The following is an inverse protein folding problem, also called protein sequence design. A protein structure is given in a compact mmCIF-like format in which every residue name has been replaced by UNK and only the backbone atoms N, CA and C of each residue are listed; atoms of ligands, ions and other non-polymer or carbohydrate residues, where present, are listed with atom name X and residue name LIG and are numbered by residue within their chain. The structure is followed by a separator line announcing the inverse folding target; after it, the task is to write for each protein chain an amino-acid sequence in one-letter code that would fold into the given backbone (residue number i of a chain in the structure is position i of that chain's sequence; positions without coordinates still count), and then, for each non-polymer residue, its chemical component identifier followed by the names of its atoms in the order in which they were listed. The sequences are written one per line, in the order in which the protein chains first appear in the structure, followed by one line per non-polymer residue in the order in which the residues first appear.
data_IF_467387067520
#
_entry.id   IF_467387067520
#
_cell.length_a   1.000
_cell.length_b   1.000
_cell.length_c   1.000
_cell.angle_alpha   90.00
_cell.angle_beta   90.00
_cell.angle_gamma   90.00
#
_symmetry.space_group_name_H-M   'P 1'
#
loop_
_entity.id
_entity.type
_entity.pdbx_description
1 polymer ?
#
# COMPACT_ATOMS: atom_id res chain seq x y z
N UNK A 1 -10.19 14.76 24.93
CA UNK A 1 -11.13 14.98 23.83
C UNK A 1 -11.32 13.77 22.67
N UNK A 2 -10.03 13.22 21.95
CA UNK A 2 -10.88 11.96 20.99
C UNK A 2 -11.71 11.13 21.55
N UNK A 3 -10.88 10.23 22.77
CA UNK A 3 -12.03 9.30 23.95
C UNK A 3 -13.47 9.89 23.95
N UNK A 4 -13.61 10.83 24.27
CA UNK A 4 -14.90 11.39 24.51
C UNK A 4 -15.70 11.55 22.78
N UNK A 5 -15.07 12.14 22.18
CA UNK A 5 -15.55 12.46 20.96
C UNK A 5 -16.27 10.75 19.98
N UNK A 6 -15.35 10.04 20.33
CA UNK A 6 -15.97 8.62 19.92
C UNK A 6 -16.52 7.76 20.91
N UNK A 7 -16.95 8.13 22.18
CA UNK A 7 -17.33 7.56 23.20
C UNK A 7 -16.81 6.60 24.52
N UNK A 8 -15.34 6.28 24.04
CA UNK A 8 -14.57 5.74 24.62
C UNK A 8 -13.83 5.85 26.17
N UNK A 9 -13.55 4.81 26.66
CA UNK A 9 -14.03 3.61 27.03
C UNK A 9 -15.36 2.95 27.37
N UNK A 10 -16.04 2.14 25.90
CA UNK A 10 -17.16 1.91 25.90
C UNK A 10 -17.09 0.85 24.60
N UNK A 11 -17.92 -0.42 25.20
CA UNK A 11 -18.05 -1.49 24.30
C UNK A 11 -19.23 -1.14 23.16
N UNK A 12 -20.22 -0.30 23.51
CA UNK A 12 -21.12 0.28 23.09
C UNK A 12 -20.68 1.84 22.18
N UNK A 13 -19.48 2.22 22.78
CA UNK A 13 -19.59 3.76 21.97
C UNK A 13 -20.68 5.15 22.30
N UNK A 14 -21.59 4.42 23.04
CA UNK A 14 -23.13 5.01 23.14
C UNK A 14 -22.86 6.45 23.32
N UNK A 15 -21.99 7.20 24.00
CA UNK A 15 -21.89 8.45 24.19
C UNK A 15 -20.66 9.20 23.14
N UNK A 16 -20.84 8.64 22.12
CA UNK A 16 -19.90 9.41 20.95
C UNK A 16 -20.54 9.14 19.57
N UNK A 17 -19.61 9.08 18.61
CA UNK A 17 -20.00 9.10 17.27
C UNK A 17 -19.09 7.67 16.43
N UNK A 18 -18.33 7.07 17.83
CA UNK A 18 -18.26 5.17 17.17
C UNK A 18 -18.72 4.44 16.92
N UNK A 19 -18.72 3.86 16.08
CA UNK A 19 -19.70 2.66 16.07
C UNK A 19 -19.12 1.72 16.65
N UNK A 20 -18.91 1.36 17.41
CA UNK A 20 -18.94 0.12 18.47
C UNK A 20 -17.48 -0.72 17.68
N UNK A 21 -17.14 -0.68 16.90
CA UNK A 21 -15.73 -1.60 15.70
C UNK A 21 -14.90 -0.98 16.23
N UNK A 22 -13.70 -1.77 15.61
CA UNK A 22 -12.19 -1.45 15.14
C UNK A 22 -12.45 -0.48 13.99
N UNK A 23 -12.63 -0.59 12.93
CA UNK A 23 -12.68 -0.36 11.86
C UNK A 23 -13.39 1.13 11.28
N UNK A 24 -14.76 1.15 12.21
CA UNK A 24 -15.43 2.51 12.90
C UNK A 24 -15.06 3.68 14.21
N UNK A 25 -13.80 3.16 14.64
CA UNK A 25 -13.44 3.81 15.59
C UNK A 25 -12.21 4.50 15.37
N UNK A 26 -12.05 5.64 13.94
CA UNK A 26 -10.78 5.97 13.71
C UNK A 26 -10.97 7.54 13.37
N UNK A 27 -9.94 7.97 13.39
CA UNK A 27 -9.51 9.90 13.37
C UNK A 27 -8.23 10.15 12.64
N UNK A 28 -8.78 10.81 11.93
CA UNK A 28 -7.89 11.48 10.45
C UNK A 28 -7.59 12.49 11.03
N UNK A 29 -6.69 13.03 11.63
CA UNK A 29 -5.99 15.01 12.06
C UNK A 29 -5.68 15.21 10.56
N UNK A 30 -6.19 16.25 9.76
CA UNK A 30 -5.48 16.68 8.73
C UNK A 30 -5.32 18.46 9.09
N UNK A 31 -4.41 19.19 8.75
CA UNK A 31 -3.62 20.29 8.57
C UNK A 31 -3.14 20.98 7.16
N UNK A 32 -3.03 22.11 6.84
CA UNK A 32 -2.44 22.31 6.42
C UNK A 32 -0.77 22.11 6.59
N UNK A 33 0.07 21.87 5.30
CA UNK A 33 1.88 21.47 5.60
C UNK A 33 2.20 22.53 5.22
N UNK A 34 3.34 22.59 6.26
CA UNK A 34 4.55 23.93 6.09
C UNK A 34 6.08 23.04 5.16
N UNK A 35 5.77 22.12 5.16
CA UNK A 35 6.91 21.59 4.21
C UNK A 35 6.60 21.86 2.44
N UNK A 36 7.86 21.52 1.87
CA UNK A 36 8.33 21.96 0.43
C UNK A 36 7.53 21.08 -0.42
N UNK A 37 6.49 21.65 -1.31
CA UNK A 37 6.09 20.33 -2.11
C UNK A 37 4.68 19.46 -1.43
N UNK A 38 4.33 19.45 -0.43
CA UNK A 38 3.45 18.68 0.27
C UNK A 38 2.39 19.59 0.69
N UNK A 39 0.95 19.77 0.45
CA UNK A 39 -0.26 20.43 0.57
C UNK A 39 -0.69 19.75 2.04
N UNK A 40 -0.74 18.95 2.55
CA UNK A 40 -1.31 18.22 3.77
C UNK A 40 -0.69 17.39 4.80
N UNK A 41 -0.90 17.85 6.22
CA UNK A 41 -0.27 16.81 6.89
C UNK A 41 -1.69 16.13 7.29
N UNK A 42 -1.02 14.52 7.55
CA UNK A 42 -2.23 13.77 8.07
C UNK A 42 -1.79 13.10 9.00
N UNK A 43 -1.95 12.84 10.13
CA UNK A 43 -1.82 11.92 11.25
C UNK A 43 -3.47 11.13 11.47
N UNK A 44 -3.07 9.71 11.75
CA UNK A 44 -3.80 8.76 12.09
C UNK A 44 -3.93 8.66 13.28
N UNK A 45 -5.16 8.09 14.06
CA UNK A 45 -5.46 7.60 15.35
C UNK A 45 -6.11 6.70 15.37
N UNK A 46 -5.64 5.50 15.73
CA UNK A 46 -6.50 4.16 16.34
C UNK A 46 -7.16 4.92 17.80
N UNK A 47 -8.69 4.84 18.31
CA UNK A 47 -9.08 4.86 19.21
C UNK A 47 -9.42 3.82 19.12
N UNK A 48 -9.06 3.13 21.06
CA UNK A 48 -9.71 1.64 21.38
C UNK A 48 -11.27 1.91 21.87
N UNK A 49 -11.87 1.01 21.62
CA UNK A 49 -13.25 0.91 21.57
C UNK A 49 -13.43 0.77 23.47
N UNK A 50 -12.92 -0.33 23.58
CA UNK A 50 -13.02 -0.56 25.22
C UNK A 50 -12.15 -0.41 25.84
N UNK A 51 -10.54 0.42 25.47
CA UNK A 51 -9.62 1.04 26.47
C UNK A 51 -9.74 2.49 26.16
N UNK A 52 -9.43 3.16 27.41
CA UNK A 52 -9.19 4.95 27.53
C UNK A 52 -7.24 5.02 26.53
N UNK A 53 -7.34 4.32 25.34
CA UNK A 53 -6.35 4.66 24.92
C UNK A 53 -6.67 5.27 23.33
N UNK A 54 -5.89 5.97 23.08
CA UNK A 54 -5.36 6.66 21.40
C UNK A 54 -3.79 6.13 20.72
N UNK A 55 -3.92 5.47 20.01
CA UNK A 55 -2.99 4.53 19.63
C UNK A 55 -2.57 5.64 18.05
N UNK A 56 -1.36 6.35 18.42
CA UNK A 56 -1.23 7.43 16.81
C UNK A 56 0.15 6.61 16.04
N UNK A 57 0.48 5.10 16.54
CA UNK A 57 1.27 4.25 15.97
C UNK A 57 1.49 4.06 14.60
N UNK A 58 0.52 3.16 14.29
CA UNK A 58 0.20 2.34 12.64
C UNK A 58 -0.41 4.23 11.95
N UNK A 59 -0.07 3.96 10.47
CA UNK A 59 -0.88 4.90 9.73
C UNK A 59 -2.35 3.73 9.16
N UNK A 60 -3.08 4.18 8.57
CA UNK A 60 -4.31 4.11 7.54
C UNK A 60 -4.52 4.25 6.47
N UNK A 61 -4.22 3.43 5.25
CA UNK A 61 -4.37 3.25 4.27
C UNK A 61 -6.00 3.56 3.40
N UNK A 62 -6.73 3.23 4.56
CA UNK A 62 -8.36 3.13 4.03
C UNK A 62 -8.79 4.77 4.87
N UNK A 63 -8.61 5.54 5.99
CA UNK A 63 -8.57 6.32 6.14
C UNK A 63 -8.02 7.41 5.61
N UNK A 64 -7.03 7.31 4.85
CA UNK A 64 -6.00 7.99 3.98
C UNK A 64 -6.79 8.15 2.56
N UNK A 65 -7.65 7.43 2.10
CA UNK A 65 -8.38 7.82 0.83
C UNK A 65 -9.59 8.95 1.01
N UNK A 66 -9.83 9.53 2.43
CA UNK A 66 -10.52 10.56 2.57
C UNK A 66 -10.05 12.02 3.13
N UNK A 67 -8.43 12.23 2.97
CA UNK A 67 -7.91 12.91 3.37
C UNK A 67 -7.70 13.73 1.78
N UNK A 68 -7.61 13.54 0.94
CA UNK A 68 -7.48 14.49 -0.44
C UNK A 68 -8.96 14.82 -0.45
N UNK A 69 -10.14 14.43 -0.53
CA UNK A 69 -11.44 15.22 -0.68
C UNK A 69 -11.65 16.03 0.44
N UNK A 70 -11.01 15.75 1.93
CA UNK A 70 -11.19 16.61 2.85
C UNK A 70 -10.63 17.89 2.46
N UNK A 71 -9.64 17.73 2.18
CA UNK A 71 -8.34 18.59 2.20
C UNK A 71 -9.07 19.93 0.95
N UNK A 72 -9.59 19.57 -0.04
CA UNK A 72 -9.95 20.53 -0.83
C UNK A 72 -11.16 21.16 -0.53
N UNK A 73 -12.23 19.98 -0.10
CA UNK A 73 -13.70 20.62 0.54
C UNK A 73 -13.24 21.71 1.55
N UNK A 74 -12.19 22.20 2.47
CA UNK A 74 -11.89 22.25 3.53
C UNK A 74 -10.87 24.03 2.94
N UNK A 75 -11.07 24.15 1.58
CA UNK A 75 -10.36 24.90 0.89
C UNK A 75 -8.80 25.17 1.43
N UNK A 76 -8.29 23.89 2.04
CA UNK A 76 -6.67 24.01 2.02
C UNK A 76 -5.92 23.82 0.79
N UNK A 77 -6.59 22.97 0.31
CA UNK A 77 -6.50 22.81 -1.34
C UNK A 77 -7.22 23.13 -2.53
N UNK A 78 -6.61 23.95 -3.38
CA UNK A 78 -7.37 24.57 -4.43
C UNK A 78 -7.62 23.23 -5.56
N UNK A 79 -8.53 23.56 -6.54
CA UNK A 79 -8.98 23.11 -7.06
C UNK A 79 -8.26 22.82 -8.55
N UNK A 80 -7.58 21.44 -8.96
CA UNK A 80 -6.58 21.39 -10.17
C UNK A 80 -7.12 21.08 -11.41
N UNK A 81 -8.47 21.38 -12.05
CA UNK A 81 -9.41 21.23 -12.81
C UNK A 81 -9.98 19.58 -12.88
N UNK A 82 -10.45 19.06 -13.57
CA UNK A 82 -11.08 17.96 -13.92
C UNK A 82 -10.90 16.60 -12.32
N UNK A 83 -9.49 16.55 -12.36
CA UNK A 83 -8.72 16.20 -11.37
C UNK A 83 -7.83 16.47 -10.77
N UNK A 84 -8.15 16.91 -9.06
CA UNK A 84 -7.18 17.30 -7.99
C UNK A 84 -5.80 16.27 -7.45
N UNK A 85 -4.73 16.57 -7.55
CA UNK A 85 -3.86 16.41 -6.98
C UNK A 85 -3.49 16.56 -5.34
N UNK A 86 -3.77 16.27 -4.87
CA UNK A 86 -3.44 16.53 -3.33
C UNK A 86 -1.98 15.71 -2.76
N UNK A 87 -0.65 16.24 -2.27
CA UNK A 87 0.31 15.71 -2.02
C UNK A 87 0.33 15.83 -0.18
N UNK A 88 -0.07 14.85 0.23
CA UNK A 88 -0.38 14.47 1.73
C UNK A 88 1.16 13.61 2.22
N UNK A 89 1.71 14.66 3.58
CA UNK A 89 2.51 13.71 4.29
C UNK A 89 1.65 13.57 5.65
N UNK A 90 1.97 11.67 5.39
CA UNK A 90 1.67 11.23 6.73
C UNK A 90 2.50 10.92 7.94
N UNK A 91 2.04 11.73 8.73
CA UNK A 91 2.95 11.73 10.09
C UNK A 91 3.43 11.10 10.88
N UNK A 92 2.41 9.62 10.89
CA UNK A 92 2.37 8.14 11.53
C UNK A 92 4.01 7.63 10.90
N UNK A 93 4.09 7.05 9.43
CA UNK A 93 5.06 6.70 9.02
C UNK A 93 6.18 7.34 8.04
N UNK A 94 6.05 9.04 8.15
CA UNK A 94 6.90 9.62 7.54
C UNK A 94 7.41 10.11 5.95
N UNK A 95 5.76 9.09 5.12
CA UNK A 95 5.80 9.04 3.67
C UNK A 95 4.94 10.01 3.38
N UNK A 96 5.14 10.16 1.99
CA UNK A 96 4.55 11.30 1.13
C UNK A 96 3.68 10.28 -0.08
N UNK A 97 2.10 10.94 0.26
CA UNK A 97 1.37 9.86 -0.72
C UNK A 97 0.61 11.33 -1.42
N UNK A 98 0.79 11.19 -3.10
CA UNK A 98 -0.15 11.55 -3.33
C UNK A 98 -1.87 10.99 -3.72
N UNK A 99 -2.78 11.77 -3.48
CA UNK A 99 -4.44 11.30 -3.50
C UNK A 99 -4.53 12.20 -5.08
N UNK A 100 -5.06 11.47 -6.10
CA UNK A 100 -5.51 11.77 -7.00
C UNK A 100 -6.90 12.13 -6.89
N UNK A 101 -7.84 12.97 -7.00
CA UNK A 101 -9.10 13.32 -6.39
C UNK A 101 -10.06 13.45 -7.67
N UNK A 102 -11.05 13.18 -8.12
CA UNK A 102 -12.22 13.63 -9.07
C UNK A 102 -13.13 14.73 -8.51
N UNK A 103 -12.66 16.09 -9.45
CA UNK A 103 -13.10 17.21 -8.79
C UNK A 103 -13.80 18.39 -10.42
N UNK A 104 -14.38 17.88 -10.97
CA UNK A 104 -15.44 17.70 -12.04
C UNK A 104 -16.03 19.13 -11.99
N UNK A 105 -16.56 20.07 -12.78
CA UNK A 105 -17.52 21.12 -12.43
C UNK A 105 -16.73 22.21 -11.04
N UNK A 106 -15.47 21.93 -10.78
CA UNK A 106 -14.96 22.17 -9.52
C UNK A 106 -15.11 21.89 -8.14
N UNK A 107 -16.27 20.64 -7.99
CA UNK A 107 -15.99 20.05 -6.86
C UNK A 107 -15.72 18.90 -6.19
N UNK A 108 -15.60 18.28 -5.40
CA UNK A 108 -15.33 17.03 -5.23
C UNK A 108 -16.38 15.69 -5.77
N UNK A 109 -16.10 14.96 -6.66
CA UNK A 109 -16.82 14.05 -6.50
C UNK A 109 -16.30 12.47 -6.37
N UNK A 110 -17.76 12.19 -5.23
CA UNK A 110 -17.99 10.97 -4.80
C UNK A 110 -18.66 9.86 -5.48
N UNK A 111 -18.84 10.09 -6.79
CA UNK A 111 -19.90 8.62 -7.79
C UNK A 111 -19.10 8.78 -8.26
N UNK A 112 -19.31 7.32 -8.77
CA UNK A 112 -18.75 6.78 -9.93
C UNK A 112 -18.78 5.57 -10.16
N UNK A 113 -18.18 4.65 -10.96
CA UNK A 113 -18.23 3.19 -11.51
C UNK A 113 -16.81 2.52 -10.60
N UNK A 114 -16.23 3.06 -9.56
CA UNK A 114 -15.44 1.84 -8.72
C UNK A 114 -16.10 1.03 -7.48
N UNK A 115 -15.36 -0.22 -8.06
CA UNK A 115 -16.03 -0.90 -6.86
C UNK A 115 -14.85 -1.51 -6.07
N UNK A 116 -14.88 -0.87 -4.66
CA UNK A 116 -13.72 -2.28 -4.11
C UNK A 116 -14.73 -3.08 -2.64
N UNK A 117 -13.75 -4.29 -2.77
CA UNK A 117 -14.54 -5.35 -1.99
C UNK A 117 -14.60 -4.48 -0.34
N UNK A 118 -15.70 -4.73 0.04
CA UNK A 118 -15.92 -4.80 1.65
C UNK A 118 -17.04 -3.20 1.64
N UNK A 119 -17.28 -2.70 0.71
CA UNK A 119 -18.26 -1.32 0.29
C UNK A 119 -19.55 -2.03 -0.84
N UNK A 120 -20.63 -1.86 -0.43
CA UNK A 120 -21.90 -1.83 -1.14
C UNK A 120 -21.96 -0.96 -2.48
N UNK A 121 -22.44 -1.31 -3.19
CA UNK A 121 -22.82 -0.32 -4.43
C UNK A 121 -21.02 -0.14 -5.18
N UNK A 122 -21.07 1.51 -6.12
CA UNK A 122 -19.66 1.97 -6.75
C UNK A 122 -19.78 3.20 -6.22
N UNK A 123 -18.69 4.16 -6.32
CA UNK A 123 -18.30 5.89 -5.69
C UNK A 123 -16.81 6.11 -7.06
N UNK A 124 -16.57 7.01 -6.64
CA UNK A 124 -15.93 7.68 -7.61
C UNK A 124 -14.46 6.95 -7.42
N UNK A 125 -13.08 7.06 -7.82
CA UNK A 125 -11.63 6.55 -7.89
C UNK A 125 -11.28 7.71 -7.37
N UNK A 126 -10.39 6.96 -6.08
CA UNK A 126 -9.39 7.90 -4.91
C UNK A 126 -7.88 7.16 -5.79
N UNK A 127 -6.82 7.29 -6.35
CA UNK A 127 -5.78 6.83 -6.23
C UNK A 127 -4.88 7.54 -5.47
N UNK A 128 -4.28 6.59 -4.88
CA UNK A 128 -3.55 6.79 -3.98
C UNK A 128 -2.09 6.14 -4.13
N UNK A 129 -1.03 7.46 -4.72
CA UNK A 129 0.05 7.25 -5.09
C UNK A 129 1.27 7.34 -3.75
N UNK A 130 2.09 6.18 -3.47
CA UNK A 130 2.88 6.15 -2.57
C UNK A 130 4.25 6.76 -3.37
N UNK A 131 5.04 8.02 -2.91
CA UNK A 131 5.80 8.85 -3.33
C UNK A 131 6.88 8.47 -2.47
N UNK A 132 8.37 7.87 -3.04
CA UNK A 132 9.29 8.06 -2.61
C UNK A 132 9.68 6.19 -2.10
N UNK A 133 9.07 5.81 -2.57
CA UNK A 133 8.67 4.05 -2.57
C UNK A 133 10.18 3.28 -3.39
N UNK A 134 10.55 4.11 -3.97
CA UNK A 134 12.23 3.10 -4.72
C UNK A 134 13.04 3.26 -3.65
N UNK A 135 13.58 1.75 -3.48
CA UNK A 135 14.93 1.78 -2.46
C UNK A 135 14.77 2.00 -0.87
N UNK A 136 13.48 1.33 -0.47
CA UNK A 136 12.77 1.56 0.55
C UNK A 136 13.65 1.48 1.89
N UNK A 137 14.66 0.20 1.70
CA UNK A 137 15.99 0.02 2.52
C UNK A 137 17.09 -0.28 2.04
N UNK A 138 17.36 -0.35 0.67
CA UNK A 138 18.81 -0.27 0.20
C UNK A 138 19.03 0.67 -0.63
N UNK A 139 18.27 1.76 -0.79
CA UNK A 139 18.84 3.14 -1.59
C UNK A 139 18.41 3.18 -2.93
N UNK A 140 17.81 2.00 -3.46
CA UNK A 140 18.31 1.88 -4.76
C UNK A 140 16.67 1.04 -5.48
N UNK A 141 16.72 1.23 -6.81
CA UNK A 141 15.38 0.18 -7.40
C UNK A 141 16.14 -1.31 -7.49
N UNK A 142 17.07 -1.70 -7.82
CA UNK A 142 17.92 -2.73 -8.24
C UNK A 142 19.16 -2.79 -7.20
N UNK A 143 19.26 -3.17 -6.11
CA UNK A 143 20.44 -2.97 -4.87
C UNK A 143 21.36 -3.70 -6.01
N UNK A 144 21.89 -5.05 -6.42
CA UNK A 144 22.70 -5.28 -6.99
C UNK A 144 23.30 -4.72 -8.28
N UNK A 145 22.30 -3.71 -8.84
CA UNK A 145 22.38 -3.74 -10.30
C UNK A 145 22.13 -3.87 -11.25
N UNK A 146 21.21 -5.22 -11.35
CA UNK A 146 21.07 -6.04 -12.32
C UNK A 146 19.79 -6.55 -11.96
N UNK A 147 19.53 -6.42 -13.41
CA UNK A 147 17.16 -6.84 -13.64
C UNK A 147 17.30 -7.93 -13.16
N UNK A 148 18.03 -8.81 -13.73
CA UNK A 148 17.90 -10.06 -13.50
C UNK A 148 19.79 -10.98 -12.91
N UNK A 149 19.40 -12.15 -12.28
CA UNK A 149 20.92 -12.40 -11.63
C UNK A 149 20.57 -14.52 -11.28
N UNK A 150 21.77 -14.86 -11.18
CA UNK A 150 21.35 -16.43 -10.52
C UNK A 150 21.84 -16.93 -8.86
N UNK A 151 20.60 -17.16 -8.41
CA UNK A 151 20.61 -17.67 -6.69
C UNK A 151 20.44 -19.19 -6.68
N UNK A 152 21.30 -19.96 -6.60
CA UNK A 152 20.85 -21.87 -6.19
C UNK A 152 20.56 -22.04 -7.59
N UNK A 153 20.61 -21.86 -8.68
CA UNK A 153 21.06 -22.20 -10.22
C UNK A 153 19.10 -21.31 -10.80
N UNK A 154 18.63 -21.12 -9.64
CA UNK A 154 17.38 -20.23 -10.61
C UNK A 154 17.80 -18.87 -10.75
N UNK A 155 16.89 -18.27 -11.85
CA UNK A 155 17.19 -16.89 -11.50
C UNK A 155 15.98 -15.57 -10.97
N UNK A 156 16.52 -15.30 -10.28
CA UNK A 156 16.08 -14.08 -9.79
C UNK A 156 16.06 -12.66 -9.95
N UNK A 157 14.69 -11.91 -9.72
CA UNK A 157 15.22 -10.79 -9.78
C UNK A 157 15.16 -9.78 -8.37
N UNK A 158 16.62 -9.00 -7.66
CA UNK A 158 16.63 -8.24 -6.86
C UNK A 158 16.46 -7.09 -6.34
N UNK A 159 14.95 -6.35 -6.08
CA UNK A 159 14.43 -5.08 -6.15
C UNK A 159 13.84 -4.99 -4.99
N UNK A 160 13.66 -3.15 -4.89
CA UNK A 160 13.36 -2.61 -3.49
C UNK A 160 12.27 -1.52 -4.17
N UNK A 161 11.21 -1.70 -4.19
CA UNK A 161 10.19 -0.75 -4.37
C UNK A 161 9.03 -0.94 -3.33
N UNK A 162 8.98 0.24 -1.92
CA UNK A 162 8.10 -0.02 -0.96
C UNK A 162 8.30 -1.22 0.20
N UNK A 163 9.22 -2.47 -0.32
CA UNK A 163 10.00 -3.53 0.80
C UNK A 163 11.02 -4.08 -0.64
N UNK A 164 11.78 -4.66 0.31
CA UNK A 164 12.86 -5.11 -0.49
C UNK A 164 12.33 -7.01 -0.62
N UNK A 165 12.62 -7.05 -1.92
CA UNK A 165 12.15 -8.50 -2.45
C UNK A 165 13.04 -9.47 -3.34
N UNK A 166 13.16 -10.72 -3.27
CA UNK A 166 13.50 -11.40 -4.18
C UNK A 166 12.39 -11.87 -5.35
N UNK A 167 12.55 -11.98 -6.26
CA UNK A 167 11.44 -12.31 -7.18
C UNK A 167 11.58 -13.38 -7.89
N UNK A 168 11.21 -14.73 -8.12
CA UNK A 168 11.50 -15.56 -9.16
C UNK A 168 10.58 -16.03 -10.08
N UNK A 169 10.61 -16.92 -11.24
CA UNK A 169 9.50 -17.70 -11.98
C UNK A 169 9.04 -19.00 -10.93
N UNK A 170 8.20 -19.17 -10.81
CA UNK A 170 7.48 -20.56 -9.90
C UNK A 170 7.99 -21.49 -11.09
N UNK A 171 8.05 -21.80 -12.16
CA UNK A 171 8.84 -22.65 -13.11
C UNK A 171 9.94 -23.07 -12.39
N UNK A 172 10.76 -22.35 -12.51
CA UNK A 172 12.49 -22.19 -11.70
C UNK A 172 12.63 -23.36 -10.91
N UNK A 173 11.29 -23.59 -9.95
CA UNK A 173 11.17 -24.02 -8.62
C UNK A 173 10.46 -24.87 -8.25
N UNK A 174 10.43 -25.75 -9.62
CA UNK A 174 9.11 -26.71 -9.96
C UNK A 174 7.86 -26.28 -9.77
N UNK A 175 7.45 -25.45 -9.59
CA UNK A 175 5.81 -24.87 -9.39
C UNK A 175 5.14 -24.47 -10.01
N UNK A 176 3.67 -24.18 -10.27
CA UNK A 176 3.25 -23.81 -11.52
C UNK A 176 2.82 -22.56 -11.46
N UNK A 177 2.77 -22.06 -9.93
CA UNK A 177 2.35 -20.71 -9.58
C UNK A 177 0.93 -20.29 -9.56
N UNK A 178 0.33 -21.43 -9.78
CA UNK A 178 -0.84 -21.61 -9.13
C UNK A 178 -1.65 -22.58 -7.71
N UNK A 179 -1.00 -22.86 -7.34
CA UNK A 179 -0.72 -23.62 -5.92
C UNK A 179 -1.80 -23.09 -4.73
N UNK A 180 -2.24 -23.50 -3.99
CA UNK A 180 -3.18 -22.83 -3.19
C UNK A 180 -2.52 -22.44 -1.47
N UNK A 181 -2.05 -21.68 -1.12
CA UNK A 181 -1.25 -20.95 0.25
C UNK A 181 -1.25 -22.54 0.84
N UNK A 182 -2.17 -23.54 1.27
CA UNK A 182 -2.21 -24.80 1.77
C UNK A 182 -1.18 -26.17 1.21
N UNK A 183 -1.39 -25.67 -0.15
CA UNK A 183 -0.10 -26.56 -0.97
C UNK A 183 1.06 -26.34 -0.68
N UNK A 184 1.28 -25.42 -0.75
CA UNK A 184 2.84 -24.26 -0.59
C UNK A 184 3.62 -24.66 0.92
N UNK A 185 2.22 -23.99 1.67
CA UNK A 185 2.86 -24.15 3.19
C UNK A 185 2.77 -25.73 3.62
N UNK A 186 2.37 -26.43 3.14
CA UNK A 186 2.78 -28.03 2.82
C UNK A 186 4.15 -28.58 2.61
N UNK A 187 4.60 -27.89 1.40
CA UNK A 187 6.18 -28.38 0.81
C UNK A 187 7.13 -27.59 1.90
N UNK A 188 7.42 -28.47 2.47
CA UNK A 188 8.75 -28.27 3.26
C UNK A 188 10.08 -27.91 2.84
N UNK A 189 10.19 -28.74 1.53
CA UNK A 189 11.78 -28.68 0.74
C UNK A 189 11.96 -27.61 -0.13
N UNK A 190 10.71 -26.99 -0.75
CA UNK A 190 10.65 -25.94 -1.36
C UNK A 190 11.08 -24.41 -0.34
N UNK A 191 10.30 -24.47 0.89
CA UNK A 191 10.53 -23.62 1.41
C UNK A 191 11.48 -23.34 2.12
N UNK A 192 12.81 -24.60 2.64
CA UNK A 192 13.91 -24.59 3.03
C UNK A 192 14.82 -24.16 2.06
N UNK A 193 14.34 -24.80 0.45
CA UNK A 193 15.18 -23.94 -0.48
C UNK A 193 15.25 -22.72 -0.90
N UNK A 194 13.85 -21.98 -0.50
CA UNK A 194 13.47 -20.81 -0.54
C UNK A 194 14.22 -19.99 0.45
N UNK A 195 14.75 -20.26 1.38
CA UNK A 195 14.92 -19.94 2.58
C UNK A 195 16.29 -19.61 2.81
N UNK A 196 16.80 -20.80 2.12
CA UNK A 196 18.38 -20.56 1.94
C UNK A 196 19.00 -19.49 0.63
N UNK A 197 17.56 -19.39 -0.94
CA UNK A 197 17.90 -18.00 -1.45
C UNK A 197 17.57 -17.50 -1.15
N UNK A 198 16.85 -16.81 -0.29
CA UNK A 198 16.34 -15.40 0.53
C UNK A 198 17.61 -14.78 1.16
N UNK A 199 18.23 -15.79 2.31
CA UNK A 199 19.36 -15.11 3.10
C UNK A 199 20.46 -15.04 2.04
N UNK A 200 20.95 -15.48 1.19
CA UNK A 200 22.06 -15.21 0.01
C UNK A 200 21.44 -13.64 -1.40
N UNK A 201 20.10 -13.53 -1.03
CA UNK A 201 20.23 -12.70 -1.98
C UNK A 201 19.58 -11.12 -0.39
N UNK A 202 19.11 -11.46 0.88
CA UNK A 202 19.61 -10.59 1.59
C UNK A 202 20.74 -9.81 1.62
N UNK A 203 21.88 -10.52 1.75
CA UNK A 203 23.46 -10.65 1.71
C UNK A 203 24.11 -9.81 0.22
N UNK A 204 23.34 -10.33 -0.88
CA UNK A 204 23.56 -9.34 -1.87
C UNK A 204 23.05 -7.96 -2.28
N UNK A 205 21.92 -7.54 -1.15
CA UNK A 205 20.82 -6.55 -1.33
C UNK A 205 21.47 -5.78 -0.37
N UNK A 206 22.86 -5.99 0.34
CA UNK A 206 23.05 -4.95 1.61
C UNK A 206 22.70 -5.12 2.59
N UNK A 207 21.25 -6.32 3.13
CA UNK A 207 20.48 -6.47 3.97
C UNK A 207 20.99 -7.09 5.36
N UNK A 208 22.69 -7.48 5.41
CA UNK A 208 23.30 -8.24 6.30
C UNK A 208 22.39 -9.69 6.26
N UNK A 209 22.51 -10.34 7.37
CA UNK A 209 22.21 -11.22 8.04
C UNK A 209 20.75 -11.03 8.13
N UNK A 210 19.57 -12.00 7.41
CA UNK A 210 18.47 -11.74 7.43
C UNK A 210 17.58 -12.64 8.55
N UNK A 211 18.40 -13.68 9.09
CA UNK A 211 18.01 -14.87 9.85
C UNK A 211 16.97 -14.12 11.11
N UNK A 212 15.51 -14.83 10.74
CA UNK A 212 14.87 -14.18 11.56
C UNK A 212 13.81 -12.80 11.41
N UNK A 213 14.66 -12.70 10.39
CA UNK A 213 13.86 -10.89 10.06
C UNK A 213 13.00 -11.49 8.73
N UNK A 214 12.06 -10.35 8.59
CA UNK A 214 10.86 -10.37 7.67
C UNK A 214 11.17 -10.12 6.39
N UNK A 215 12.41 -9.65 5.75
CA UNK A 215 12.57 -9.31 4.81
C UNK A 215 13.84 -9.64 4.05
N UNK A 216 14.54 -9.58 2.75
CA UNK A 216 13.84 -9.12 1.78
C UNK A 216 12.55 -10.28 1.82
N UNK A 217 11.59 -10.09 1.09
CA UNK A 217 10.32 -10.49 0.56
C UNK A 217 10.51 -11.48 -0.35
N UNK A 218 9.47 -12.36 -0.63
CA UNK A 218 9.52 -13.22 -1.50
C UNK A 218 8.40 -13.30 -2.10
N UNK A 219 8.66 -13.48 -3.85
CA UNK A 219 7.36 -13.33 -4.78
C UNK A 219 7.51 -14.57 -5.77
N UNK A 220 6.88 -15.54 -6.18
CA UNK A 220 7.02 -16.33 -7.76
C UNK A 220 6.33 -15.84 -8.33
N UNK A 221 6.64 -15.29 -9.65
CA UNK A 221 5.44 -15.26 -10.77
C UNK A 221 5.18 -16.74 -11.48
N UNK A 222 3.58 -16.35 -12.43
CA UNK A 222 3.59 -17.27 -13.42
C UNK A 222 2.94 -16.36 -14.38
N UNK A 223 2.54 -16.76 -15.63
CA UNK A 223 1.95 -16.16 -16.76
C UNK A 223 0.30 -15.93 -16.32
N UNK A 224 -0.27 -14.84 -16.07
CA UNK A 224 -1.80 -14.77 -15.66
C UNK A 224 -2.56 -15.75 -17.07
N UNK A 225 -3.65 -16.05 -15.64
CA UNK A 225 -4.60 -16.83 -16.43
C UNK A 225 -6.25 -16.24 -16.42
N UNK A 226 -6.64 -15.23 -15.84
CA UNK A 226 -7.88 -14.43 -15.70
C UNK A 226 -8.01 -12.95 -16.11
N UNK A 227 -7.05 -13.04 -17.27
CA UNK A 227 -6.85 -11.94 -18.08
C UNK A 227 -5.98 -10.79 -16.88
N UNK A 228 -5.21 -11.24 -15.90
CA UNK A 228 -4.37 -9.82 -15.08
C UNK A 228 -3.50 -9.53 -15.77
N UNK A 229 -1.89 -9.00 -15.35
CA UNK A 229 -1.16 -9.01 -16.03
C UNK A 229 0.25 -9.71 -15.93
N UNK A 230 0.24 -10.03 -14.48
CA UNK A 230 0.96 -11.57 -14.25
C UNK A 230 0.06 -12.41 -13.00
N UNK A 231 0.47 -13.46 -12.92
CA UNK A 231 0.03 -14.02 -11.45
C UNK A 231 0.87 -14.36 -10.70
N UNK A 232 1.02 -14.06 -9.54
CA UNK A 232 1.93 -14.65 -8.09
C UNK A 232 1.78 -15.10 -6.82
N UNK A 233 2.33 -15.33 -6.36
CA UNK A 233 2.39 -15.86 -4.76
C UNK A 233 3.15 -15.32 -4.08
N UNK A 234 3.10 -14.40 -3.11
CA UNK A 234 3.60 -13.80 -2.22
C UNK A 234 3.98 -14.33 -0.54
N UNK A 235 5.21 -14.34 -0.34
CA UNK A 235 5.40 -14.70 0.97
C UNK A 235 6.07 -14.15 1.94
N UNK A 236 5.69 -14.74 3.31
CA UNK A 236 5.66 -13.78 4.74
C UNK A 236 6.42 -14.77 5.40
N UNK A 237 7.72 -14.56 5.11
CA UNK A 237 9.35 -15.47 4.84
C UNK A 237 9.18 -16.79 4.56
N UNK A 238 8.35 -17.58 5.94
CA UNK A 238 8.15 -18.57 6.45
C UNK A 238 6.68 -19.03 5.86
N UNK A 239 5.54 -18.65 5.39
CA UNK A 239 4.13 -18.96 5.15
C UNK A 239 4.08 -17.76 4.42
N UNK A 240 2.78 -18.36 2.85
CA UNK A 240 2.61 -18.10 2.01
C UNK A 240 1.34 -16.75 2.16
N UNK A 241 1.25 -16.15 1.81
CA UNK A 241 0.35 -14.97 2.20
C UNK A 241 -1.13 -15.43 1.37
N UNK A 242 -2.23 -15.35 2.39
CA UNK A 242 -3.43 -15.64 1.70
C UNK A 242 -4.47 -14.93 0.74
N UNK A 243 -3.61 -13.61 0.68
CA UNK A 243 -3.86 -12.60 -0.30
C UNK A 243 -3.08 -11.60 -1.16
N UNK A 244 -2.75 -10.79 -1.23
CA UNK A 244 -1.54 -9.87 -1.34
C UNK A 244 -1.08 -8.79 -0.26
N UNK A 245 -0.20 -8.59 -0.16
CA UNK A 245 0.39 -6.93 0.73
C UNK A 245 0.43 -6.18 -0.37
N UNK A 246 0.01 -4.82 -0.35
CA UNK A 246 0.21 -3.65 -1.03
C UNK A 246 1.60 -3.54 -1.04
N UNK A 247 2.79 -3.23 -0.60
CA UNK A 247 3.90 -3.15 -0.92
C UNK A 247 4.63 -4.07 -1.80
N UNK A 248 4.06 -5.33 -1.57
CA UNK A 248 4.59 -6.44 -2.77
C UNK A 248 3.83 -6.29 -3.87
N UNK A 249 2.62 -5.91 -3.70
CA UNK A 249 2.20 -5.67 -5.01
C UNK A 249 2.89 -4.14 -6.12
N UNK A 250 3.41 -3.26 -5.29
CA UNK A 250 4.20 -2.36 -5.68
C UNK A 250 5.73 -3.18 -6.46
N UNK A 251 6.17 -4.32 -5.69
CA UNK A 251 7.22 -4.63 -5.77
C UNK A 251 7.14 -5.55 -7.01
N UNK A 252 6.02 -6.04 -7.27
CA UNK A 252 5.94 -7.03 -8.40
C UNK A 252 5.65 -6.02 -9.42
N UNK A 253 4.62 -5.62 -9.35
CA UNK A 253 4.60 -4.20 -10.60
C UNK A 253 5.95 -3.41 -11.32
N UNK A 254 6.26 -3.11 -10.11
CA UNK A 254 8.15 -2.61 -10.78
C UNK A 254 8.71 -4.30 -11.15
N UNK A 255 8.59 -4.98 -11.18
CA UNK A 255 9.64 -6.20 -11.80
C UNK A 255 8.56 -6.02 -13.32
N UNK A 256 7.72 -6.28 -13.22
CA UNK A 256 6.62 -6.57 -14.95
C UNK A 256 7.10 -5.00 -15.11
N UNK A 257 7.23 -3.95 -15.02
CA UNK A 257 7.67 -2.43 -15.81
C UNK A 257 9.03 -2.36 -15.98
N UNK A 258 10.00 -3.18 -15.28
CA UNK A 258 11.34 -2.56 -15.72
C UNK A 258 11.84 -4.22 -16.55
N UNK A 259 12.46 -3.74 -17.39
CA UNK A 259 12.57 -4.74 -18.33
C UNK A 259 14.02 -5.38 -18.56
N UNK A 260 14.41 -6.78 -18.09
CA UNK A 260 14.92 -7.83 -18.52
C UNK A 260 14.93 -8.23 -17.17
N UNK A 261 13.86 -8.19 -16.13
CA UNK A 261 13.57 -8.99 -15.01
C UNK A 261 13.17 -10.21 -15.17
N UNK A 262 12.89 -11.24 -13.87
CA UNK A 262 12.28 -12.40 -14.79
C UNK A 262 10.68 -12.41 -15.16
N UNK A 263 10.37 -11.15 -14.94
CA UNK A 263 8.95 -11.22 -15.22
C UNK A 263 9.12 -10.75 -16.69
N UNK A 264 10.31 -10.64 -17.87
CA UNK A 264 10.38 -10.80 -19.01
C UNK A 264 9.46 -12.00 -20.03
N UNK A 265 8.83 -11.86 -20.82
CA UNK A 265 7.86 -12.84 -21.75
C UNK A 265 7.15 -14.02 -20.81
N UNK A 266 7.13 -13.77 -19.25
CA UNK A 266 5.92 -13.85 -18.60
C UNK A 266 4.57 -13.49 -18.34
N UNK A 267 5.26 -11.97 -18.01
CA UNK A 267 3.90 -11.04 -17.94
C UNK A 267 3.48 -9.90 -18.93
N UNK A 268 2.21 -9.84 -18.63
CA UNK A 268 1.75 -8.72 -19.82
C UNK A 268 1.82 -7.15 -19.49
N UNK A 269 2.37 -6.68 -20.27
CA UNK A 269 3.31 -5.74 -19.61
C UNK A 269 2.27 -4.59 -20.25
N UNK A 270 1.84 -3.76 -19.48
CA UNK A 270 1.29 -2.52 -20.12
C UNK A 270 1.94 -1.55 -20.43
N UNK A 271 1.76 -0.82 -22.10
CA UNK A 271 2.29 -0.14 -22.46
C UNK A 271 2.47 1.50 -22.43
N UNK A 272 1.70 2.03 -21.10
CA UNK A 272 1.44 3.31 -20.97
C UNK A 272 2.53 3.48 -19.68
N UNK A 273 3.01 5.05 -19.72
CA UNK A 273 3.56 5.69 -18.40
C UNK A 273 2.97 5.22 -17.28
N UNK A 274 1.73 5.66 -17.56
CA UNK A 274 0.52 5.70 -16.40
C UNK A 274 -0.15 4.19 -16.61
N UNK A 275 -0.35 3.45 -16.09
CA UNK A 275 -0.95 2.26 -15.91
C UNK A 275 -1.24 1.51 -14.76
N UNK A 276 -2.24 0.51 -15.17
CA UNK A 276 -2.52 -0.42 -13.76
C UNK A 276 -1.91 -1.60 -14.66
N UNK A 277 -1.34 -2.06 -13.29
CA UNK A 277 -0.94 -3.68 -13.02
C UNK A 277 -1.76 -4.57 -12.24
N UNK A 278 -2.01 -5.75 -12.86
CA UNK A 278 -3.16 -6.28 -12.63
C UNK A 278 -2.49 -7.59 -11.79
N UNK A 279 -2.51 -8.04 -10.80
CA UNK A 279 -1.51 -9.13 -10.02
C UNK A 279 -2.76 -10.18 -9.44
N UNK A 280 -3.25 -11.39 -9.90
CA UNK A 280 -3.48 -12.57 -9.99
C UNK A 280 -2.64 -13.06 -8.47
N UNK A 281 -3.82 -13.27 -7.45
CA UNK A 281 -3.14 -14.04 -6.40
C UNK A 281 -4.28 -14.74 -6.04
N UNK A 282 -3.93 -15.88 -4.97
CA UNK A 282 -4.74 -16.96 -4.46
C UNK A 282 -6.33 -16.54 -3.98
N UNK A 283 -6.59 -15.50 -4.15
CA UNK A 283 -8.27 -15.12 -3.91
C UNK A 283 -8.87 -14.37 -4.46
N UNK A 284 -7.93 -13.84 -5.89
CA UNK A 284 -8.92 -12.76 -6.98
C UNK A 284 -7.33 -12.15 -7.07
N UNK A 285 -7.71 -10.75 -7.28
CA UNK A 285 -6.88 -9.90 -8.14
C UNK A 285 -6.30 -8.79 -6.97
N UNK A 286 -5.81 -8.01 -7.60
CA UNK A 286 -4.81 -6.44 -6.77
C UNK A 286 -4.33 -5.91 -8.21
N UNK A 287 -5.31 -4.44 -8.05
CA UNK A 287 -4.98 -3.53 -9.00
C UNK A 287 -4.01 -2.76 -8.41
N UNK A 288 -2.86 -2.30 -9.30
CA UNK A 288 -1.89 -1.40 -9.03
C UNK A 288 -1.11 -0.55 -9.93
N UNK A 289 -1.81 0.54 -9.01
CA UNK A 289 -1.49 1.92 -10.35
C UNK A 289 0.16 2.16 -10.33
N UNK A 290 0.07 2.19 -11.47
CA UNK A 290 1.67 2.71 -11.57
C UNK A 290 2.16 3.65 -12.11
N UNK A 291 3.19 4.74 -11.74
CA UNK A 291 3.08 5.88 -12.96
C UNK A 291 4.83 5.52 -12.84
N UNK A 292 5.20 5.68 -14.29
CA UNK A 292 6.69 5.74 -14.64
C UNK A 292 7.30 6.77 -15.78
N UNK A 293 8.42 6.57 -15.81
CA UNK A 293 9.51 7.42 -17.14
C UNK A 293 10.09 7.09 -17.73
N UNK A 294 10.40 7.06 -18.75
CA UNK A 294 11.41 6.94 -19.77
C UNK A 294 12.66 7.51 -19.22
N UNK A 295 12.99 6.33 -19.18
CA UNK A 295 15.15 7.01 -19.01
C UNK A 295 16.24 5.74 -19.53
N UNK A 296 16.29 6.85 -20.89
CA UNK A 296 16.96 5.92 -22.07
C UNK A 296 16.25 4.29 -22.67
N UNK A 297 17.03 3.46 -22.11
CA UNK A 297 16.88 2.09 -22.20
C UNK A 297 16.19 1.23 -20.72
N UNK A 298 16.37 2.06 -19.66
CA UNK A 298 15.75 1.79 -18.61
C UNK A 298 14.40 2.60 -18.26
N UNK A 299 13.34 1.88 -17.30
CA UNK A 299 12.57 2.61 -16.58
C UNK A 299 12.39 3.12 -15.31
N UNK A 300 12.22 4.23 -15.09
CA UNK A 300 12.30 4.76 -13.91
C UNK A 300 10.74 4.43 -13.08
N UNK A 301 10.47 4.33 -12.09
CA UNK A 301 8.99 4.52 -11.13
C UNK A 301 9.47 5.81 -10.47
N UNK A 302 8.54 6.77 -10.85
CA UNK A 302 7.67 7.42 -10.25
C UNK A 302 7.15 7.61 -9.03
N UNK A 303 5.96 6.89 -8.39
CA UNK A 303 5.20 6.59 -7.65
C UNK A 303 4.15 5.37 -8.28
N UNK A 304 3.76 4.59 -7.26
CA UNK A 304 2.87 3.48 -7.53
C UNK A 304 2.02 3.30 -6.36
N UNK A 305 0.63 2.94 -6.61
CA UNK A 305 -0.59 3.16 -5.65
C UNK A 305 -1.16 1.93 -5.61
N UNK A 306 -2.49 2.37 -4.35
CA UNK A 306 -3.74 2.09 -4.88
C UNK A 306 -5.05 2.12 -5.14
N UNK A 307 -5.79 2.16 -5.74
CA UNK A 307 -7.40 2.29 -6.08
C UNK A 307 -8.19 2.68 -5.05
N UNK A 308 -8.88 3.40 -4.38
CA UNK A 308 -9.28 3.54 -3.12
C UNK A 308 -11.11 4.02 -3.81
N UNK A 309 -12.11 4.50 -2.71
CA UNK A 309 -12.93 5.35 -2.89
C UNK A 309 -13.25 5.72 -1.30
N UNK A 310 -13.87 6.98 -1.03
CA UNK A 310 -14.54 7.69 -0.13
C UNK A 310 -15.66 8.33 -0.27
N UNK A 311 -15.88 8.60 0.56
CA UNK A 311 -18.02 9.52 1.05
C UNK A 311 -17.94 10.39 1.61
N UNK A 312 -18.01 11.47 1.88
CA UNK A 312 -18.78 12.35 2.86
C UNK A 312 -20.04 11.71 3.66
N UNK A 313 -19.93 11.44 4.55
CA UNK A 313 -20.97 10.76 5.36
C UNK A 313 -21.76 12.25 6.07
N UNK A 314 -21.34 12.82 7.07
CA UNK A 314 -21.86 13.60 7.81
C UNK A 314 -21.00 15.26 7.92
N UNK A 315 -21.37 16.39 7.98
CA UNK A 315 -20.50 17.37 8.29
C UNK A 315 -21.21 18.05 9.47
N UNK A 316 -20.07 18.91 10.45
CA UNK A 316 -21.11 19.57 11.81
C UNK A 316 -19.41 19.32 12.68
N UNK A 317 -20.68 19.57 13.88
CA UNK A 317 -19.81 19.91 15.00
C UNK A 317 -20.30 18.54 16.32
N UNK A 318 -19.44 17.71 16.82
CA UNK A 318 -18.96 17.20 17.69
C UNK A 318 -18.69 17.55 18.98
N UNK A 319 -19.49 17.47 19.96
CA UNK A 319 -19.33 17.75 21.06
C UNK A 319 -19.41 16.92 22.03
N UNK A 320 -18.19 17.33 22.70
CA UNK A 320 -18.03 16.40 24.76
C UNK A 320 -18.02 17.07 25.59
N UNK A 321 -18.05 16.37 26.63
CA UNK A 321 -18.25 16.86 28.30
C UNK A 321 -17.42 18.27 28.09
N UNK A 322 -17.71 18.85 28.64
CA UNK A 322 -16.63 20.34 28.89
C UNK A 322 -15.40 19.89 29.89
N UNK A 323 -15.75 19.02 30.88
CA UNK A 323 -14.66 18.24 31.42
C UNK A 323 -13.32 17.57 31.15
N UNK A 324 -13.77 17.43 29.92
CA UNK A 324 -12.57 16.68 29.10
C UNK A 324 -10.94 17.75 27.71
N UNK A 325 -11.79 18.64 28.15
CA UNK A 325 -11.35 20.05 27.83
C UNK A 325 -10.30 20.75 28.49
N UNK A 326 -10.66 20.19 29.72
CA UNK A 326 -9.47 20.75 30.78
C UNK A 326 -7.99 20.31 30.80
N UNK A 327 -7.21 20.97 30.53
CA UNK A 327 -6.00 20.44 30.41
C UNK A 327 -5.40 20.35 31.71
N UNK A 328 -5.12 19.29 32.48
CA UNK A 328 -4.18 18.95 33.87
C UNK A 328 -2.99 19.80 33.20
N UNK A 329 -2.23 20.37 33.86
CA UNK A 329 -1.00 20.90 33.62
C UNK A 329 0.01 19.73 33.72
N UNK A 330 0.80 19.57 32.64
CA UNK A 330 1.85 18.37 33.02
C UNK A 330 2.44 19.16 34.27
N UNK A 331 2.79 18.12 35.17
CA UNK A 331 3.60 18.35 36.28
C UNK A 331 4.94 17.66 36.21
#
# INVERSE_FOLDING_TARGET
MLLAAMGSPDIRQIDGIGGADTLTSKVAMVGPSDRDGVDVDYLFAQVSVDKAIVDTSPSCGNMLSGVGPFAIEMGIVPVGGEKTSVVIYDINTQSRIEAIVETPDGVVNYEGNERIDGVPGTAAEIRLNFMDIVGSKTGSLLPTGKPMEVIDGVKATLIDVAVPMMIVRAADLGKTGYESAAELDADKDFFARMEAMRMEAGRRMGLGDVTGKVVPKMAMLAAPREGGSVAARYFVPHKTHAAFAVTGGLCVSSCVLVPGTVAAGLASRPESDDCTVIIEHPTGVIDVAMTTRPDGNAVEIISGGVVRTARKLMEGTVFVPSATLVSTPAA
#
